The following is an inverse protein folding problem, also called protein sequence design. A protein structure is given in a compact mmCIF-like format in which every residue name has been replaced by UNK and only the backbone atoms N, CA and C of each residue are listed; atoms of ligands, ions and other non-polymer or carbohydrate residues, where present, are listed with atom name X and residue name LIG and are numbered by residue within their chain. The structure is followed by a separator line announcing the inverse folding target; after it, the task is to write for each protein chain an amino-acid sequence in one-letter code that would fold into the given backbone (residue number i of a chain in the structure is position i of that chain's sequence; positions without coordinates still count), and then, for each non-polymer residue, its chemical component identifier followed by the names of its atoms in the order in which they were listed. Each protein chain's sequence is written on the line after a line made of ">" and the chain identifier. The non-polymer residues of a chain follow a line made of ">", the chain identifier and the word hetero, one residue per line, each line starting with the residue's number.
data_IF_292904793342
#
_entry.id   IF_292904793342
#
_cell.length_a   1.000
_cell.length_b   1.000
_cell.length_c   1.000
_cell.angle_alpha   90.00
_cell.angle_beta   90.00
_cell.angle_gamma   90.00
#
_symmetry.space_group_name_H-M   'P 1'
#
loop_
_entity.id
_entity.type
_entity.pdbx_description
1 polymer ?
#
# COMPACT_ATOMS: atom_id res chain seq x y z
N UNK A 1 3.32 -12.50 18.84
CA UNK A 1 2.45 -12.05 17.60
C UNK A 1 2.71 -12.27 16.24
N UNK A 2 2.30 -12.92 15.30
CA UNK A 2 2.57 -12.67 13.91
C UNK A 2 2.68 -10.91 13.14
N UNK A 3 4.05 -10.81 13.26
CA UNK A 3 3.38 -9.25 12.76
C UNK A 3 1.98 -8.87 11.39
N UNK A 4 1.78 -8.20 11.38
CA UNK A 4 0.13 -7.63 10.52
C UNK A 4 1.43 -7.89 8.68
N UNK A 5 0.91 -7.97 7.98
CA UNK A 5 1.34 -8.00 6.67
C UNK A 5 0.36 -6.77 5.90
N UNK A 6 1.42 -6.21 5.27
CA UNK A 6 1.18 -4.67 4.75
C UNK A 6 1.53 -5.07 3.06
N UNK A 7 1.04 -4.60 2.17
CA UNK A 7 1.34 -4.21 0.74
C UNK A 7 1.57 -2.93 0.33
N UNK A 8 3.19 -2.72 -0.02
CA UNK A 8 3.49 -1.22 -0.51
C UNK A 8 3.08 -1.07 -1.78
N UNK A 9 2.40 -0.39 -2.28
CA UNK A 9 2.53 0.50 -3.83
C UNK A 9 2.87 1.69 -3.63
N UNK A 10 3.33 1.63 -4.80
CA UNK A 10 3.85 3.43 -5.01
C UNK A 10 4.38 3.38 -6.55
N UNK A 11 4.86 4.40 -6.98
CA UNK A 11 5.73 5.13 -8.35
C UNK A 11 6.61 4.54 -8.46
N UNK A 12 7.59 3.62 -9.12
CA UNK A 12 8.25 3.88 -9.68
C UNK A 12 9.86 4.47 -9.65
N UNK A 13 9.06 5.87 -10.03
CA UNK A 13 10.33 7.25 -9.89
C UNK A 13 10.07 7.41 -8.38
N UNK A 14 9.96 6.97 -7.81
CA UNK A 14 9.93 6.81 -5.98
C UNK A 14 10.62 6.27 -5.42
N UNK A 15 11.11 5.19 -5.93
CA UNK A 15 11.67 4.05 -5.76
C UNK A 15 12.96 4.40 -4.09
N UNK A 16 13.66 5.14 -4.66
CA UNK A 16 14.51 5.57 -3.46
C UNK A 16 13.94 5.89 -2.07
N UNK A 17 12.90 6.98 -2.14
CA UNK A 17 12.06 7.51 -0.90
C UNK A 17 11.36 5.86 -0.01
N UNK A 18 10.89 5.06 -1.20
CA UNK A 18 10.01 3.85 -0.62
C UNK A 18 11.12 3.25 0.11
N UNK A 19 12.34 2.23 -0.40
CA UNK A 19 13.36 1.55 0.58
C UNK A 19 13.61 2.34 1.95
N UNK A 20 13.63 3.97 1.80
CA UNK A 20 13.59 4.59 3.37
C UNK A 20 12.56 4.38 4.15
N UNK A 21 11.40 4.10 3.52
CA UNK A 21 10.05 4.17 4.21
C UNK A 21 10.09 2.38 4.68
N UNK A 22 10.44 1.59 4.07
CA UNK A 22 10.61 0.22 4.27
C UNK A 22 11.81 0.34 5.23
N UNK A 23 12.67 0.78 5.37
CA UNK A 23 14.07 1.10 6.26
C UNK A 23 13.78 1.64 7.97
N UNK A 24 12.80 1.70 8.05
CA UNK A 24 12.07 2.70 9.44
C UNK A 24 12.26 1.60 10.10
N UNK A 25 12.35 1.68 11.40
CA UNK A 25 12.47 0.62 12.64
C UNK A 25 10.85 0.48 13.01
N UNK A 26 10.16 1.71 12.88
CA UNK A 26 8.69 1.57 13.17
C UNK A 26 8.36 0.46 11.55
N UNK A 27 8.65 0.63 10.80
CA UNK A 27 7.97 -0.45 9.69
C UNK A 27 8.56 -2.00 10.00
N UNK A 28 10.18 -1.61 10.05
CA UNK A 28 10.37 -3.18 10.20
C UNK A 28 9.99 -4.10 11.74
N UNK A 29 9.81 -2.94 12.48
CA UNK A 29 9.22 -3.70 14.01
C UNK A 29 8.01 -4.54 14.21
N UNK A 30 7.49 -3.95 13.05
CA UNK A 30 5.81 -3.95 13.55
C UNK A 30 5.41 -4.42 12.45
N UNK A 31 5.55 -4.60 11.19
CA UNK A 31 4.74 -5.24 9.87
C UNK A 31 5.55 -5.97 9.15
N UNK A 32 5.38 -6.84 8.56
CA UNK A 32 5.97 -7.56 7.49
C UNK A 32 5.27 -7.30 6.00
N UNK A 33 6.05 -6.49 5.05
CA UNK A 33 5.76 -6.23 3.93
C UNK A 33 6.23 -6.59 2.85
N UNK A 34 5.03 -6.51 1.32
CA UNK A 34 5.23 -7.21 0.77
C UNK A 34 5.20 -6.39 -0.60
N UNK A 35 6.21 -6.35 -2.10
CA UNK A 35 6.03 -5.18 -3.03
C UNK A 35 7.13 -5.43 -4.05
N UNK A 36 5.89 -5.71 -5.34
CA UNK A 36 6.08 -6.14 -5.98
C UNK A 36 7.01 -5.54 -7.16
N UNK A 37 7.06 -4.44 -7.02
CA UNK A 37 8.37 -3.79 -7.64
C UNK A 37 9.90 -4.31 -7.23
N UNK A 38 10.18 -4.71 -6.30
CA UNK A 38 11.22 -5.07 -5.29
C UNK A 38 11.68 -6.18 -5.58
N UNK A 39 10.60 -7.23 -6.33
CA UNK A 39 10.57 -8.49 -6.73
C UNK A 39 11.34 -8.74 -7.96
N UNK A 40 12.07 -9.35 -8.09
CA UNK A 40 12.82 -9.39 -9.17
C UNK A 40 11.90 -11.12 -9.98
N UNK A 41 11.04 -11.57 -9.23
CA UNK A 41 10.93 -12.67 -9.65
C UNK A 41 9.85 -12.57 -10.53
N UNK A 42 8.99 -11.71 -10.79
CA UNK A 42 7.80 -10.81 -11.16
C UNK A 42 8.27 -10.04 -12.58
N UNK A 43 9.68 -9.99 -12.97
CA UNK A 43 9.98 -9.33 -14.46
C UNK A 43 10.29 -9.70 -15.22
N UNK A 44 8.21 -9.41 -15.76
CA UNK A 44 7.88 -10.40 -16.99
C UNK A 44 7.24 -8.99 -17.93
N UNK A 45 7.07 -9.28 -18.95
CA UNK A 45 6.16 -8.60 -20.02
C UNK A 45 5.03 -9.30 -20.22
N UNK A 46 4.73 -10.42 -19.42
CA UNK A 46 3.13 -11.06 -19.58
C UNK A 46 2.30 -10.15 -18.42
N UNK A 47 1.53 -9.36 -19.19
CA UNK A 47 1.26 -8.46 -18.12
C UNK A 47 -0.16 -9.22 -17.34
N UNK A 48 -0.98 -10.34 -17.79
CA UNK A 48 -2.07 -11.43 -17.18
C UNK A 48 -0.77 -12.23 -16.05
N UNK A 49 0.21 -12.56 -16.23
CA UNK A 49 0.81 -13.36 -15.17
C UNK A 49 1.04 -12.25 -14.59
N UNK A 50 1.65 -11.20 -14.66
CA UNK A 50 2.10 -9.95 -13.51
C UNK A 50 1.08 -9.61 -12.44
N UNK A 51 -0.11 -9.50 -13.30
CA UNK A 51 -1.31 -9.16 -12.64
C UNK A 51 -2.26 -10.10 -11.40
N UNK A 52 -1.91 -11.32 -12.11
CA UNK A 52 -2.20 -12.41 -11.26
C UNK A 52 -1.19 -12.98 -10.07
N UNK A 53 -0.18 -12.62 -10.31
CA UNK A 53 1.02 -12.60 -8.94
C UNK A 53 0.76 -11.55 -7.78
N UNK A 54 0.59 -10.64 -8.54
CA UNK A 54 0.28 -9.24 -7.44
C UNK A 54 -0.96 -9.70 -6.81
N UNK A 55 -1.97 -10.28 -7.34
CA UNK A 55 -3.19 -10.05 -6.58
C UNK A 55 -3.47 -11.46 -5.90
N UNK A 56 -2.63 -12.33 -6.08
CA UNK A 56 -2.33 -13.50 -5.03
C UNK A 56 -1.34 -13.60 -4.43
N UNK A 57 -0.64 -13.27 -4.57
CA UNK A 57 0.83 -13.31 -4.00
C UNK A 57 1.20 -12.38 -2.88
N UNK A 58 1.02 -10.75 -3.38
CA UNK A 58 1.58 -9.77 -3.03
C UNK A 58 -0.60 -9.02 -2.01
N UNK A 59 -1.28 -8.91 -2.46
CA UNK A 59 -2.47 -8.38 -2.06
C UNK A 59 -3.17 -9.21 -1.51
N UNK A 60 -3.78 -10.53 -1.45
CA UNK A 60 -4.17 -10.98 -0.69
C UNK A 60 -3.60 -11.56 0.56
N UNK A 61 -2.61 -12.15 0.73
CA UNK A 61 -2.07 -12.06 2.23
C UNK A 61 -1.73 -10.85 2.73
N UNK A 62 -2.08 -9.68 2.38
CA UNK A 62 -1.78 -8.47 3.63
C UNK A 62 -3.15 -8.05 3.82
N UNK A 63 -3.03 -7.02 4.87
CA UNK A 63 -4.41 -7.22 5.54
C UNK A 63 -4.58 -5.53 5.01
N UNK A 64 -3.44 -4.70 4.88
CA UNK A 64 -3.37 -3.06 4.49
C UNK A 64 -2.99 -2.91 3.30
N UNK A 65 -3.28 -2.24 2.38
CA UNK A 65 -2.42 -1.56 0.88
C UNK A 65 -1.87 -0.68 1.38
N UNK A 66 -0.53 -0.07 1.58
CA UNK A 66 -0.13 1.48 2.08
C UNK A 66 0.19 2.24 0.87
N UNK A 67 -0.35 2.87 0.41
CA UNK A 67 0.19 3.74 -0.97
C UNK A 67 1.10 5.01 -0.37
N UNK A 68 2.10 4.44 -1.10
CA UNK A 68 3.10 5.60 -0.66
C UNK A 68 2.92 7.16 -2.28
N UNK A 69 2.61 8.05 -1.35
CA UNK A 69 2.27 9.29 -2.42
C UNK A 69 3.13 10.31 -2.77
N UNK A 70 3.93 9.96 -4.07
CA UNK A 70 4.67 10.91 -4.48
C UNK A 70 4.27 11.91 -5.36
N UNK A 71 4.98 12.68 -6.22
CA UNK A 71 4.11 13.60 -7.67
C UNK A 71 3.63 13.16 -8.37
N UNK A 72 3.82 11.74 -8.67
CA UNK A 72 3.10 11.20 -10.21
C UNK A 72 2.26 9.98 -9.69
N UNK A 73 2.22 9.62 -8.77
CA UNK A 73 1.60 8.48 -8.15
C UNK A 73 0.02 8.47 -8.36
N UNK A 74 -0.53 9.47 -8.49
CA UNK A 74 -2.24 9.13 -9.05
C UNK A 74 -2.02 8.84 -10.86
N UNK A 75 -1.54 9.43 -11.20
CA UNK A 75 -1.15 8.66 -12.28
C UNK A 75 -0.77 7.74 -13.25
N UNK A 76 -0.36 7.17 -12.33
CA UNK A 76 0.12 5.30 -12.50
C UNK A 76 -0.63 4.51 -12.78
N UNK A 77 -0.95 3.77 -13.96
CA UNK A 77 -1.82 2.65 -14.14
C UNK A 77 -1.36 1.21 -13.23
N UNK A 78 -0.08 1.19 -12.47
CA UNK A 78 -0.25 0.15 -11.76
C UNK A 78 -0.66 0.26 -10.04
N UNK A 79 -0.28 1.75 -9.75
CA UNK A 79 -0.96 1.58 -8.59
C UNK A 79 -2.08 2.15 -8.50
N UNK A 80 -3.11 3.05 -9.70
CA UNK A 80 -4.61 2.54 -9.54
C UNK A 80 -4.96 1.24 -9.99
N UNK A 81 -4.30 0.21 -10.22
CA UNK A 81 -5.08 -1.38 -10.38
C UNK A 81 -4.68 -1.70 -8.98
N UNK A 82 -3.80 -1.43 -8.51
CA UNK A 82 -3.32 -2.05 -7.67
C UNK A 82 -4.70 -1.52 -6.21
N UNK A 83 -4.48 -0.34 -6.28
CA UNK A 83 -5.88 0.06 -5.20
C UNK A 83 -7.32 -0.41 -5.84
N UNK A 84 -7.47 -1.00 -7.22
CA UNK A 84 -8.88 -1.21 -7.24
C UNK A 84 -8.95 -2.53 -6.83
N UNK A 85 -7.58 -3.34 -6.75
CA UNK A 85 -7.73 -4.93 -6.43
C UNK A 85 -7.88 -4.60 -5.07
N UNK A 86 -7.20 -3.94 -3.91
CA UNK A 86 -7.00 -3.35 -2.62
C UNK A 86 -8.48 -3.62 -2.32
N UNK A 87 -9.14 -2.44 -3.08
CA UNK A 87 -10.95 -2.39 -2.53
C UNK A 87 -11.40 -3.68 -3.08
N UNK A 88 -11.40 -4.43 -4.12
CA UNK A 88 -12.15 -5.62 -4.36
C UNK A 88 -12.07 -6.50 -3.08
N UNK A 89 -10.90 -6.97 -2.85
CA UNK A 89 -10.51 -7.56 -1.89
C UNK A 89 -11.03 -7.88 0.05
N UNK A 90 -11.43 -6.03 -0.24
CA UNK A 90 -11.77 -5.63 0.67
C UNK A 90 -10.83 -4.98 1.98
N UNK A 91 -9.30 -5.16 1.42
CA UNK A 91 -8.33 -4.31 2.20
C UNK A 91 -8.61 -3.16 3.02
N UNK A 92 -8.07 -2.69 3.99
CA UNK A 92 -7.53 -1.32 4.64
C UNK A 92 -6.82 -0.48 3.64
N UNK A 93 -6.81 0.49 3.13
CA UNK A 93 -6.14 1.27 2.21
C UNK A 93 -6.10 2.87 2.45
N UNK A 94 -4.90 2.67 2.44
CA UNK A 94 -4.14 3.96 3.83
C UNK A 94 -3.13 4.61 2.68
N UNK A 95 -3.22 5.83 2.65
CA UNK A 95 -2.26 6.44 1.65
C UNK A 95 -1.26 7.43 2.98
N UNK A 96 0.29 7.43 2.21
CA UNK A 96 1.06 8.23 2.98
C UNK A 96 1.85 8.55 1.83
N UNK A 97 1.84 10.35 2.49
CA UNK A 97 2.52 11.16 1.49
C UNK A 97 3.85 10.88 1.41
N UNK A 98 4.90 10.86 0.38
CA UNK A 98 6.26 10.76 0.75
C UNK A 98 6.71 12.15 1.13
N UNK A 99 8.04 12.55 2.10
CA UNK A 99 8.79 14.02 2.59
C UNK A 99 8.85 14.80 0.97
N UNK A 100 7.77 15.91 0.54
CA UNK A 100 8.45 17.12 0.13
C UNK A 100 7.33 16.89 -1.18
N UNK A 101 6.29 15.39 -0.81
CA UNK A 101 5.66 15.40 -2.24
C UNK A 101 4.22 16.81 -1.91
N UNK A 102 3.82 16.89 -3.14
CA UNK A 102 2.44 17.77 -3.26
C UNK A 102 1.60 17.15 -4.17
N UNK A 103 2.11 15.60 -4.58
CA UNK A 103 1.08 14.67 -5.90
C UNK A 103 -0.17 15.07 -5.43
N UNK A 104 -1.19 14.94 -6.26
CA UNK A 104 -2.76 14.67 -6.29
C UNK A 104 -2.41 12.84 -5.25
N UNK A 105 -4.01 12.98 -4.64
CA UNK A 105 -4.57 11.65 -4.23
C UNK A 105 -4.84 11.06 -5.16
N UNK A 106 -4.41 9.95 -5.55
CA UNK A 106 -4.40 8.41 -5.83
C UNK A 106 -6.33 7.91 -5.69
N UNK A 107 -7.15 8.04 -7.15
CA UNK A 107 -8.07 7.55 -6.92
C UNK A 107 -9.12 6.10 -6.50
N UNK A 108 -9.47 6.80 -5.35
CA UNK A 108 -9.97 4.94 -4.76
C UNK A 108 -9.38 5.36 -3.12
N UNK A 109 -8.30 6.46 -2.89
CA UNK A 109 -8.04 6.48 -0.88
C UNK A 109 -9.13 7.11 -0.74
N UNK A 110 -9.86 6.98 0.34
CA UNK A 110 -10.92 7.86 1.20
C UNK A 110 -9.72 9.40 1.38
N UNK A 111 -10.41 10.25 1.49
CA UNK A 111 -9.56 11.62 1.98
C UNK A 111 -9.37 11.45 3.62
N UNK A 112 -9.98 10.77 4.57
CA UNK A 112 -9.56 10.70 5.81
C UNK A 112 -8.65 8.95 6.18
N UNK A 113 -8.37 8.71 4.90
CA UNK A 113 -7.04 8.18 5.56
C UNK A 113 -5.78 8.25 4.59
N UNK A 114 -5.40 9.57 4.30
CA UNK A 114 -4.56 10.09 3.69
C UNK A 114 -3.14 10.88 5.03
N UNK A 115 -2.14 10.31 5.23
CA UNK A 115 -1.49 11.41 6.51
C UNK A 115 -0.37 11.70 5.73
N UNK A 116 0.54 12.64 6.33
CA UNK A 116 1.54 13.06 5.50
C UNK A 116 3.41 11.99 6.18
N UNK A 117 3.87 12.90 5.90
CA UNK A 117 5.48 12.31 6.77
C UNK A 117 5.73 11.87 8.09
N UNK A 118 5.04 11.57 8.59
CA UNK A 118 5.11 10.95 10.25
C UNK A 118 5.36 9.73 10.47
N UNK A 119 6.62 9.61 10.61
CA UNK A 119 7.79 7.72 10.74
C UNK A 119 6.70 7.67 12.35
N UNK A 120 6.88 8.32 13.74
CA UNK A 120 6.30 7.69 14.53
C UNK A 120 4.62 7.68 14.36
N UNK A 121 3.72 7.86 13.37
CA UNK A 121 2.26 7.83 13.83
C UNK A 121 2.24 6.58 12.59
N UNK A 122 3.13 6.11 12.07
CA UNK A 122 2.80 5.48 10.71
C UNK A 122 1.89 3.68 11.09
N UNK A 123 2.55 3.33 12.25
CA UNK A 123 2.25 1.90 13.21
C UNK A 123 0.89 2.17 12.99
N UNK A 124 0.50 2.96 13.39
CA UNK A 124 -1.23 3.55 14.29
C UNK A 124 -1.77 3.63 12.82
N UNK A 125 -1.43 4.79 12.16
CA UNK A 125 -2.43 4.84 10.94
C UNK A 125 -2.80 3.70 10.05
N UNK A 126 -1.74 2.89 10.25
CA UNK A 126 -1.62 1.12 9.50
C UNK A 126 -2.92 0.82 10.23
N UNK A 127 -2.36 0.60 11.43
CA UNK A 127 -3.85 -0.40 12.50
C UNK A 127 -4.73 0.24 12.41
N UNK A 128 -5.09 1.67 12.48
CA UNK A 128 -6.62 1.71 12.47
C UNK A 128 -6.89 2.06 11.01
N UNK A 129 -6.46 1.50 9.78
CA UNK A 129 -6.89 1.21 8.65
C UNK A 129 -7.44 0.01 8.65
N UNK A 130 -6.55 -1.08 9.47
CA UNK A 130 -6.98 -2.05 9.57
C UNK A 130 -8.44 -2.63 10.23
N UNK A 131 -8.43 -1.74 10.93
CA UNK A 131 -9.33 -1.72 12.10
C UNK A 131 -11.13 -1.36 11.27
N UNK A 132 -10.60 -0.24 10.72
CA UNK A 132 -11.75 0.25 9.70
C UNK A 132 -12.37 -0.59 8.66
N UNK A 133 -11.38 -1.47 8.07
CA UNK A 133 -11.58 -2.33 6.86
C UNK A 133 -12.53 -3.50 7.51
N UNK A 134 -12.23 -4.27 8.83
CA UNK A 134 -12.63 -5.00 9.26
C UNK A 134 -14.17 -4.91 9.58
N UNK A 135 -14.39 -3.51 10.56
CA UNK A 135 -15.80 -3.28 10.94
C UNK A 135 -16.65 -2.90 9.63
N UNK A 136 -16.01 -2.74 8.34
CA UNK A 136 -17.06 -2.60 7.34
C UNK A 136 -17.80 -3.76 7.10
N UNK A 137 -16.79 -5.11 7.03
CA UNK A 137 -16.94 -6.11 6.53
C UNK A 137 -17.63 -6.98 7.48
N UNK A 138 -18.01 -6.38 8.87
CA UNK A 138 -18.71 -7.40 10.14
C UNK A 138 -19.83 -6.46 10.22
N UNK A 139 -20.58 -5.46 9.07
CA UNK A 139 -22.13 -4.89 9.54
C UNK A 139 -23.10 -5.60 8.57
N UNK A 140 -23.56 -6.09 9.02
CA UNK A 140 -25.09 -6.93 7.93
C UNK A 140 -25.26 -6.19 7.26
N UNK A 141 -25.73 -6.95 6.03
CA UNK A 141 -26.14 -6.50 4.99
C UNK A 141 -27.88 -6.55 4.49
#
# INVERSE_FOLDING_TARGET
>A
MPKRRIFISFDHDDSAQVSGFIGLREILDNFEFYNHKLDRRINSSDAEYVTRVIREEYVRPASVTVVLIGNKTAQSPWVLWEIQESIRQGKGLLGIRLKGSAGAIPKGIPDNAVGGWDPEKFASWIEWTYQQSQHKSAIPR
#
